data_IF_508648215066
#
_entry.id   IF_508648215066
#
_cell.length_a   1.000
_cell.length_b   1.000
_cell.length_c   1.000
_cell.angle_alpha   90.00
_cell.angle_beta   90.00
_cell.angle_gamma   90.00
#
_symmetry.space_group_name_H-M   'P 1'
#
loop_
_entity.id
_entity.type
_entity.pdbx_description
1 polymer ?
#
# COMPACT_ATOMS: atom_id res chain seq x y z
N UNK A 1 -3.80 -6.64 12.17
CA UNK A 1 -3.29 -5.34 11.84
C UNK A 1 -4.17 -5.00 11.21
N UNK A 2 -5.28 -3.80 11.26
CA UNK A 2 -5.71 -3.27 9.98
C UNK A 2 -4.77 -2.11 9.19
N UNK A 3 -5.22 -2.71 7.80
CA UNK A 3 -4.54 -2.26 6.55
C UNK A 3 -4.19 -0.96 6.45
N UNK A 4 -4.46 -0.12 7.38
CA UNK A 4 -3.76 1.28 6.90
C UNK A 4 -2.41 1.52 7.50
N UNK A 5 -2.74 0.49 9.13
CA UNK A 5 -0.98 0.87 9.15
C UNK A 5 -0.19 -0.18 8.84
N UNK A 6 -0.53 -1.31 8.40
CA UNK A 6 0.14 -2.67 6.74
C UNK A 6 0.77 -1.63 6.31
N UNK A 7 -0.07 -0.67 6.13
CA UNK A 7 0.39 -0.15 4.52
C UNK A 7 1.29 1.43 4.85
N UNK A 8 1.10 1.71 6.10
CA UNK A 8 2.15 3.19 6.51
C UNK A 8 3.46 2.28 6.92
N UNK A 9 3.09 1.33 7.57
CA UNK A 9 4.42 0.41 7.56
C UNK A 9 5.91 0.12 6.80
N UNK A 10 4.91 -0.59 5.66
CA UNK A 10 5.39 -1.36 4.30
C UNK A 10 6.07 0.09 4.00
N UNK A 11 5.26 0.98 3.28
CA UNK A 11 5.76 1.97 2.52
C UNK A 11 6.70 2.91 3.57
N UNK A 12 6.84 3.41 4.81
CA UNK A 12 7.53 3.88 5.63
C UNK A 12 9.07 2.93 5.66
N UNK A 13 8.74 1.83 5.82
CA UNK A 13 10.25 1.11 5.56
C UNK A 13 10.92 1.10 4.25
N UNK A 14 10.28 1.03 3.40
CA UNK A 14 10.45 0.68 2.00
C UNK A 14 11.05 2.67 1.55
N UNK A 15 10.34 3.65 2.18
CA UNK A 15 11.22 4.86 1.70
C UNK A 15 12.58 4.68 2.19
N UNK A 16 12.38 4.31 3.23
CA UNK A 16 13.58 4.34 4.44
C UNK A 16 15.01 3.59 3.91
N UNK A 17 14.72 2.12 3.19
CA UNK A 17 15.21 1.21 3.12
C UNK A 17 15.93 1.24 1.31
N UNK A 18 15.35 1.73 0.70
CA UNK A 18 15.05 1.44 -0.77
C UNK A 18 14.87 1.99 -1.80
N UNK A 19 16.11 2.48 -2.84
CA UNK A 19 15.46 3.27 -4.36
C UNK A 19 14.60 2.32 -5.17
N UNK A 20 13.40 1.57 -4.58
CA UNK A 20 12.29 1.19 -4.90
C UNK A 20 11.49 2.21 -6.02
N UNK A 21 11.14 2.83 -6.78
CA UNK A 21 10.19 3.80 -7.07
C UNK A 21 8.74 3.40 -7.03
N UNK A 22 8.08 2.47 -6.68
CA UNK A 22 7.20 1.66 -6.56
C UNK A 22 5.81 3.05 -6.41
N UNK A 23 6.57 3.83 -4.84
CA UNK A 23 5.88 5.22 -4.61
C UNK A 23 5.73 6.20 -6.19
N UNK A 24 6.19 5.78 -7.31
CA UNK A 24 5.84 7.64 -8.12
C UNK A 24 4.47 6.80 -9.15
N UNK A 25 4.53 5.38 -8.76
CA UNK A 25 3.01 5.02 -9.32
C UNK A 25 1.59 5.79 -8.87
N UNK A 26 0.55 5.56 -9.17
CA UNK A 26 -0.49 6.72 -8.24
C UNK A 26 -1.17 5.75 -7.29
N UNK A 27 -1.80 6.41 -6.48
CA UNK A 27 -1.93 5.14 -5.10
C UNK A 27 -2.63 3.87 -5.48
N UNK A 28 -3.13 3.72 -6.65
CA UNK A 28 -4.03 2.46 -7.06
C UNK A 28 -2.92 1.49 -7.71
N UNK A 29 -2.03 2.22 -8.11
CA UNK A 29 -0.82 1.18 -8.53
C UNK A 29 0.05 0.58 -7.61
N UNK A 30 0.03 1.30 -6.72
CA UNK A 30 1.14 1.08 -5.68
C UNK A 30 0.25 -0.04 -4.42
N UNK A 31 -1.30 0.42 -4.42
CA UNK A 31 -1.90 -0.58 -3.68
C UNK A 31 -2.16 -2.61 -4.78
N UNK A 32 -1.71 -2.14 -5.69
CA UNK A 32 -1.67 -3.62 -6.65
C UNK A 32 -0.60 -3.98 -6.49
N UNK A 33 0.85 -3.29 -6.48
CA UNK A 33 1.52 -3.95 -6.27
C UNK A 33 2.09 -4.71 -4.75
N UNK A 34 1.45 -4.06 -3.80
CA UNK A 34 1.66 -4.16 -2.28
C UNK A 34 0.24 -5.61 -1.98
N UNK A 35 -0.20 -5.79 -2.77
CA UNK A 35 -1.25 -6.53 -3.08
C UNK A 35 -0.85 -8.11 -3.64
N UNK A 36 -0.28 -7.78 -4.95
CA UNK A 36 0.24 -8.58 -5.69
C UNK A 36 2.15 -9.13 -5.61
N UNK A 37 2.41 -8.78 -4.44
CA UNK A 37 3.55 -9.16 -3.98
C UNK A 37 3.15 -9.73 -2.77
N UNK A 38 1.97 -9.83 -1.94
CA UNK A 38 1.91 -10.39 -0.72
C UNK A 38 2.18 -9.85 0.39
N UNK A 39 2.77 -7.95 0.38
CA UNK A 39 3.10 -7.72 1.79
C UNK A 39 1.52 -7.45 2.38
N UNK A 40 0.48 -6.96 1.60
CA UNK A 40 -0.88 -6.62 3.01
C UNK A 40 -1.61 -8.26 2.24
N UNK A 41 -2.23 -9.12 3.30
CA UNK A 41 -3.15 -10.00 3.06
C UNK A 41 -4.56 -9.67 3.13
N UNK A 42 -5.08 -9.84 1.39
CA UNK A 42 -6.06 -9.52 0.82
C UNK A 42 -7.61 -10.46 1.43
N UNK A 43 -7.02 -11.40 1.94
CA UNK A 43 -7.68 -12.55 2.59
C UNK A 43 -8.85 -12.25 2.13
N UNK A 44 -9.41 -12.76 1.50
CA UNK A 44 -10.64 -13.10 0.70
C UNK A 44 -11.89 -11.69 0.67
N UNK A 45 -11.21 -10.51 0.98
CA UNK A 45 -12.19 -9.61 0.83
C UNK A 45 -12.37 -9.13 -0.47
N UNK A 46 -13.34 -8.89 -1.31
CA UNK A 46 -13.74 -8.89 -2.73
C UNK A 46 -12.47 -7.91 -3.04
N UNK A 47 -11.66 -8.37 -3.93
CA UNK A 47 -10.44 -7.35 -4.22
C UNK A 47 -10.29 -6.73 -5.18
N UNK A 48 -11.49 -5.68 -5.56
CA UNK A 48 -11.50 -4.45 -6.30
C UNK A 48 -12.19 -3.50 -4.44
N UNK A 49 -12.59 -3.70 -3.84
CA UNK A 49 -12.96 -2.88 -2.34
C UNK A 49 -11.80 -3.41 -1.40
N UNK A 50 -11.42 -4.40 -1.19
CA UNK A 50 -9.45 -4.01 -0.67
C UNK A 50 -8.63 -3.28 -1.35
N UNK A 51 -8.64 -3.20 -3.00
CA UNK A 51 -7.52 -2.09 -3.56
C UNK A 51 -7.92 -1.09 -3.28
N UNK A 52 -9.08 -0.29 -3.32
CA UNK A 52 -9.83 1.00 -3.14
C UNK A 52 -9.39 1.12 -1.84
N UNK A 53 -9.33 0.30 -0.55
CA UNK A 53 -9.30 0.63 0.82
C UNK A 53 -7.70 1.00 0.53
N UNK A 54 -6.71 0.30 0.18
CA UNK A 54 -5.51 -0.14 0.41
C UNK A 54 -4.92 0.93 -0.72
N UNK A 55 -5.42 1.48 -2.02
CA UNK A 55 -5.18 2.59 -2.37
C UNK A 55 -5.34 4.05 -1.05
N UNK A 56 -6.32 4.07 -0.78
CA UNK A 56 -6.91 5.65 0.15
C UNK A 56 -6.19 5.20 1.12
N UNK A 57 -5.10 4.20 1.85
CA UNK A 57 -4.27 4.15 2.70
C UNK A 57 -2.72 4.61 2.12
N UNK A 58 -2.66 4.73 1.17
CA UNK A 58 -1.18 4.70 0.47
C UNK A 58 -1.73 6.48 0.58
N UNK A 59 -2.68 7.15 -0.67
CA UNK A 59 -2.76 8.14 -0.40
C UNK A 59 -2.57 9.31 1.11
N UNK A 60 -3.05 8.71 1.69
CA UNK A 60 -3.02 9.03 3.25
C UNK A 60 -1.83 8.96 3.52
N UNK A 61 -0.89 8.01 3.40
CA UNK A 61 0.76 8.00 3.61
C UNK A 61 1.41 8.84 2.84
N UNK A 62 1.02 9.50 1.44
CA UNK A 62 1.94 10.26 1.13
C UNK A 62 1.15 11.48 1.65
N UNK A 63 0.45 11.89 1.91
CA UNK A 63 -0.09 13.00 2.70
C UNK A 63 0.05 13.77 3.87
N UNK A 64 1.00 12.77 4.47
CA UNK A 64 1.67 12.84 5.86
C UNK A 64 3.22 12.67 5.95
N UNK A 65 3.85 12.42 4.79
CA UNK A 65 5.00 12.55 4.26
C UNK A 65 5.55 14.00 3.77
#
# INVERSE_FOLDING_TARGET
>A
MNLRNQVHAILSARWENSGNHDFDLGPLGVAEQLVASGDIDAGGRGAEAFLIFAAMAVAEWRSER
#
